data_IF_793209152552
#
_entry.id   IF_793209152552
#
_cell.length_a   1.000
_cell.length_b   1.000
_cell.length_c   1.000
_cell.angle_alpha   90.00
_cell.angle_beta   90.00
_cell.angle_gamma   90.00
#
_symmetry.space_group_name_H-M   'P 1'
#
loop_
_entity.id
_entity.type
_entity.pdbx_description
1 polymer ?
#
# COMPACT_ATOMS: atom_id res chain seq x y z
N UNK A 1 12.63 -4.30 -31.76
CA UNK A 1 13.22 -3.59 -30.99
C UNK A 1 12.38 -2.17 -30.32
N UNK A 2 11.80 -1.20 -31.31
CA UNK A 2 10.78 0.05 -31.01
C UNK A 2 9.43 0.09 -30.00
N UNK A 3 8.72 -1.16 -29.86
CA UNK A 3 7.42 -1.40 -29.43
C UNK A 3 7.91 -2.15 -28.35
N UNK A 4 9.00 -2.91 -27.95
CA UNK A 4 8.97 -3.03 -26.78
C UNK A 4 9.79 -2.33 -25.67
N UNK A 5 10.18 -1.26 -26.55
CA UNK A 5 11.45 0.25 -25.63
C UNK A 5 9.90 0.96 -25.70
N UNK A 6 9.31 1.63 -26.37
CA UNK A 6 7.72 2.31 -26.38
C UNK A 6 6.72 1.53 -25.14
N UNK A 7 6.84 0.32 -24.94
CA UNK A 7 6.03 -0.23 -23.72
C UNK A 7 6.69 -0.06 -22.52
N UNK A 8 7.97 -0.20 -22.20
CA UNK A 8 8.37 -0.23 -20.95
C UNK A 8 9.12 1.70 -20.25
N UNK A 9 8.69 2.05 -21.41
CA UNK A 9 8.40 3.34 -21.22
C UNK A 9 6.87 4.15 -20.53
N UNK A 10 6.12 3.32 -21.34
CA UNK A 10 5.15 3.78 -21.09
C UNK A 10 4.55 2.93 -19.76
N UNK A 11 4.81 2.13 -19.27
CA UNK A 11 5.07 1.19 -17.73
C UNK A 11 5.84 2.05 -17.07
N UNK A 12 6.99 2.33 -17.34
CA UNK A 12 7.47 3.35 -16.23
C UNK A 12 7.06 4.83 -15.82
N UNK A 13 6.15 5.68 -16.85
CA UNK A 13 5.38 6.73 -16.87
C UNK A 13 4.23 6.30 -15.86
N UNK A 14 3.72 5.24 -16.32
CA UNK A 14 2.33 4.71 -15.10
C UNK A 14 2.85 4.96 -13.92
N UNK A 15 4.10 3.82 -13.48
CA UNK A 15 4.84 3.79 -12.12
C UNK A 15 4.96 4.95 -11.42
N UNK A 16 5.59 5.81 -12.56
CA UNK A 16 5.93 7.28 -11.39
C UNK A 16 4.45 8.01 -11.73
N UNK A 17 3.39 8.20 -12.71
CA UNK A 17 2.49 8.78 -12.40
C UNK A 17 1.68 8.38 -10.96
N UNK A 18 1.98 6.96 -10.60
CA UNK A 18 0.86 6.47 -9.26
C UNK A 18 1.62 6.30 -8.14
N UNK A 19 3.58 6.71 -8.50
CA UNK A 19 4.19 7.08 -6.88
C UNK A 19 3.83 8.77 -6.61
N UNK A 20 3.74 9.57 -7.09
CA UNK A 20 3.72 10.62 -7.15
C UNK A 20 2.40 10.84 -6.60
N UNK A 21 0.94 10.31 -6.89
CA UNK A 21 -0.33 10.13 -6.20
C UNK A 21 -0.34 9.52 -4.91
N UNK A 22 0.49 8.22 -4.85
CA UNK A 22 0.59 8.06 -3.51
C UNK A 22 1.37 8.67 -2.85
N UNK A 23 2.44 9.52 -2.85
CA UNK A 23 3.32 10.33 -2.31
C UNK A 23 2.14 11.82 -1.62
N UNK A 24 1.47 12.17 -2.45
CA UNK A 24 0.74 13.17 -2.09
C UNK A 24 -0.44 12.98 -0.93
N UNK A 25 -0.74 11.66 -1.44
CA UNK A 25 -1.84 10.86 -0.59
C UNK A 25 -1.49 10.38 0.94
N UNK A 26 -0.64 9.81 0.88
CA UNK A 26 0.52 9.25 2.43
C UNK A 26 0.77 10.67 3.25
N UNK A 27 0.83 11.68 2.17
CA UNK A 27 1.51 12.71 3.06
C UNK A 27 0.44 13.69 3.56
N UNK A 28 -0.63 13.77 2.78
CA UNK A 28 -1.73 14.21 3.02
C UNK A 28 -2.67 13.96 4.16
N UNK A 29 -3.03 12.69 3.97
CA UNK A 29 -4.20 11.87 4.81
C UNK A 29 -3.87 11.96 6.58
N UNK A 30 -2.74 11.66 6.78
CA UNK A 30 -2.47 11.42 7.86
C UNK A 30 -2.32 13.23 8.73
N UNK A 31 -2.36 14.23 8.08
CA UNK A 31 -2.20 15.39 8.42
C UNK A 31 -3.86 16.08 8.24
N UNK A 32 -4.40 15.74 7.71
CA UNK A 32 -5.98 16.25 7.76
C UNK A 32 -6.52 15.78 8.58
N UNK A 33 -6.04 14.27 8.87
CA UNK A 33 -7.13 13.19 9.97
C UNK A 33 -6.47 13.93 11.14
N UNK A 34 -5.33 14.15 11.30
CA UNK A 34 -4.91 15.03 12.77
C UNK A 34 -5.79 16.07 12.73
N UNK A 35 -5.36 17.45 11.98
CA UNK A 35 -6.17 18.15 11.51
C UNK A 35 -7.58 18.41 12.06
N UNK A 36 -8.38 17.24 11.92
CA UNK A 36 -9.58 17.11 12.14
C UNK A 36 -9.61 17.19 13.55
N UNK A 37 -9.53 16.06 14.49
CA UNK A 37 -9.07 15.60 15.72
C UNK A 37 -8.94 16.70 16.62
N UNK A 38 -7.79 18.10 16.05
CA UNK A 38 -6.94 18.53 16.65
C UNK A 38 -8.42 19.59 16.83
N UNK A 39 -8.78 19.58 15.59
CA UNK A 39 -9.95 20.72 15.74
C UNK A 39 -11.82 20.47 16.42
N UNK A 40 -11.79 19.51 17.56
CA UNK A 40 -12.36 18.79 17.85
C UNK A 40 -13.47 17.97 17.67
N UNK A 41 -12.78 17.47 16.16
CA UNK A 41 -13.84 16.05 15.54
C UNK A 41 -13.45 15.17 16.87
N UNK A 42 -14.73 14.47 16.87
CA UNK A 42 -14.82 13.37 17.88
C UNK A 42 -15.03 12.12 17.12
N UNK A 43 -15.47 12.33 15.76
CA UNK A 43 -16.49 10.78 15.40
C UNK A 43 -15.35 10.47 14.91
N UNK A 44 -15.06 8.94 15.46
CA UNK A 44 -13.59 8.29 14.57
C UNK A 44 -14.55 7.56 13.56
N UNK A 45 -15.25 7.02 13.96
CA UNK A 45 -16.31 6.17 12.59
C UNK A 45 -16.31 6.84 11.24
N UNK A 46 -16.96 8.47 11.54
CA UNK A 46 -17.17 9.60 10.38
C UNK A 46 -15.35 9.49 9.71
N UNK A 47 -14.82 9.64 10.62
CA UNK A 47 -13.24 9.94 10.04
C UNK A 47 -12.69 8.65 9.42
N UNK A 48 -13.02 7.39 10.26
CA UNK A 48 -12.77 6.18 9.19
C UNK A 48 -13.65 6.25 8.06
N UNK A 49 -15.03 6.50 8.06
CA UNK A 49 -15.78 6.03 6.43
C UNK A 49 -15.43 7.05 5.17
N UNK A 50 -14.89 8.41 5.55
CA UNK A 50 -14.68 9.52 4.74
C UNK A 50 -13.59 9.70 4.04
N UNK A 51 -12.81 8.07 4.30
CA UNK A 51 -11.02 7.60 3.69
C UNK A 51 -11.51 6.76 2.47
N UNK A 52 -12.82 6.23 2.40
CA UNK A 52 -13.08 5.50 1.26
C UNK A 52 -14.39 5.98 0.67
N UNK A 53 -15.17 7.00 1.40
CA UNK A 53 -16.27 7.27 0.93
C UNK A 53 -16.41 8.15 -0.40
N UNK A 54 -15.51 8.47 -1.09
CA UNK A 54 -15.23 9.23 -2.35
C UNK A 54 -14.31 8.30 -3.73
N UNK A 55 -15.08 6.85 -3.20
CA UNK A 55 -15.54 5.96 -4.62
C UNK A 55 -15.37 6.53 -5.44
N UNK A 56 -16.94 7.18 -5.81
CA UNK A 56 -17.62 7.54 -7.12
C UNK A 56 -16.43 8.09 -7.84
N UNK A 57 -15.40 9.33 -7.70
CA UNK A 57 -14.62 10.04 -8.05
C UNK A 57 -13.81 9.04 -8.92
N UNK A 58 -13.36 7.68 -8.60
CA UNK A 58 -13.02 6.81 -9.98
C UNK A 58 -13.83 6.09 -11.20
N UNK A 59 -15.04 6.60 -11.14
CA UNK A 59 -16.03 6.95 -11.92
C UNK A 59 -15.43 7.87 -13.08
N UNK A 60 -14.81 8.92 -12.91
CA UNK A 60 -14.45 9.99 -13.79
C UNK A 60 -12.97 9.42 -14.89
N UNK A 61 -12.23 8.89 -14.16
CA UNK A 61 -11.09 8.41 -15.30
C UNK A 61 -11.60 7.11 -15.71
N UNK A 62 -12.38 6.40 -15.44
CA UNK A 62 -13.38 5.44 -16.11
C UNK A 62 -13.86 5.34 -16.89
N UNK A 63 -14.40 6.17 -16.77
CA UNK A 63 -15.58 7.12 -17.85
C UNK A 63 -14.87 7.85 -19.18
N UNK A 64 -14.08 8.28 -18.51
CA UNK A 64 -13.14 9.18 -19.95
C UNK A 64 -11.89 8.25 -20.74
N UNK A 65 -11.53 6.86 -20.00
CA UNK A 65 -10.88 5.73 -20.47
C UNK A 65 -11.97 4.74 -21.31
N UNK A 66 -13.52 4.86 -21.07
CA UNK A 66 -14.95 4.29 -21.55
C UNK A 66 -15.18 4.96 -23.18
N UNK A 67 -14.93 6.35 -23.27
CA UNK A 67 -15.22 7.07 -23.76
C UNK A 67 -14.01 6.90 -24.94
N UNK A 68 -12.37 7.17 -24.66
CA UNK A 68 -11.29 6.94 -25.37
C UNK A 68 -11.26 5.83 -26.09
N UNK A 69 -11.50 4.36 -25.36
CA UNK A 69 -11.83 3.27 -25.76
C UNK A 69 -12.61 3.23 -27.18
N UNK A 70 -14.02 3.69 -26.78
CA UNK A 70 -15.37 3.57 -27.65
C UNK A 70 -14.69 4.30 -29.14
N UNK A 71 -14.10 5.65 -28.89
CA UNK A 71 -13.48 6.10 -30.28
C UNK A 71 -12.69 5.54 -31.07
N UNK A 72 -11.49 4.49 -30.70
CA UNK A 72 -10.64 3.37 -30.79
C UNK A 72 -11.45 2.95 -31.63
N UNK A 73 -12.93 1.85 -31.14
CA UNK A 73 -13.06 0.87 -31.39
C UNK A 73 -14.26 1.55 -32.92
N UNK A 74 -14.42 2.28 -32.96
CA UNK A 74 -15.53 2.97 -34.22
C UNK A 74 -14.11 3.16 -35.16
N UNK A 75 -13.10 2.84 -35.34
CA UNK A 75 -11.69 3.29 -36.32
C UNK A 75 -11.69 1.78 -36.40
N UNK A 76 -11.53 0.60 -35.91
CA UNK A 76 -11.29 -0.98 -36.09
C UNK A 76 -12.06 -1.59 -35.62
N UNK A 77 -12.77 -2.52 -36.40
CA UNK A 77 -13.46 -3.58 -36.40
C UNK A 77 -13.41 -4.85 -35.44
N UNK A 78 -12.56 -4.29 -34.13
CA UNK A 78 -12.43 -5.27 -33.05
C UNK A 78 -13.67 -5.34 -31.98
N UNK A 79 -14.30 -6.41 -32.36
CA UNK A 79 -15.45 -6.71 -31.24
C UNK A 79 -15.04 -6.90 -29.57
N UNK A 80 -14.16 -6.94 -29.40
CA UNK A 80 -13.33 -7.10 -28.07
C UNK A 80 -14.58 -7.26 -26.89
N UNK A 81 -15.40 -7.72 -26.24
CA UNK A 81 -16.01 -7.86 -24.84
C UNK A 81 -15.71 -6.77 -24.15
N UNK A 82 -16.48 -5.26 -23.21
CA UNK A 82 -16.20 -4.81 -22.55
C UNK A 82 -15.50 -5.79 -21.44
N UNK A 83 -13.65 -5.81 -20.75
CA UNK A 83 -13.59 -5.98 -19.83
C UNK A 83 -13.83 -5.90 -18.67
N UNK A 84 -15.20 -6.35 -18.20
CA UNK A 84 -15.72 -6.38 -16.76
C UNK A 84 -14.83 -7.41 -15.44
N UNK A 85 -13.93 -6.86 -15.03
CA UNK A 85 -13.64 -7.54 -13.67
C UNK A 85 -14.23 -8.61 -13.39
N UNK A 86 -12.72 -9.50 -13.74
CA UNK A 86 -13.04 -11.17 -13.68
C UNK A 86 -13.82 -11.28 -12.55
N UNK A 87 -14.83 -12.37 -12.05
CA UNK A 87 -15.43 -12.84 -10.66
C UNK A 87 -14.52 -13.29 -9.81
N UNK A 88 -13.37 -13.38 -10.07
CA UNK A 88 -12.59 -13.67 -8.90
C UNK A 88 -11.67 -12.26 -7.98
N UNK A 89 -11.57 -11.67 -9.23
CA UNK A 89 -10.66 -10.31 -8.64
C UNK A 89 -11.82 -9.27 -7.75
N UNK A 90 -13.33 -9.57 -8.51
CA UNK A 90 -14.43 -8.53 -8.19
C UNK A 90 -14.26 -9.02 -6.44
N UNK A 91 -14.61 -10.57 -6.27
CA UNK A 91 -14.58 -11.41 -5.04
C UNK A 91 -13.15 -10.57 -3.99
N UNK A 92 -12.26 -11.10 -4.87
CA UNK A 92 -10.88 -10.83 -3.61
C UNK A 92 -10.66 -9.17 -3.51
N UNK A 93 -10.99 -8.10 -4.33
CA UNK A 93 -11.49 -6.51 -3.84
C UNK A 93 -11.83 -6.41 -3.23
N UNK A 94 -13.11 -7.16 -2.71
CA UNK A 94 -14.43 -7.01 -1.46
C UNK A 94 -14.09 -7.70 -0.48
N UNK A 95 -13.45 -8.31 -0.46
CA UNK A 95 -12.87 -9.23 1.07
C UNK A 95 -11.95 -8.30 1.13
N UNK A 96 -10.82 -7.63 0.35
CA UNK A 96 -9.84 -7.17 0.85
C UNK A 96 -10.34 -6.00 0.65
N UNK A 97 -11.07 -5.01 0.45
CA UNK A 97 -12.16 -3.77 1.19
C UNK A 97 -12.84 -3.91 2.39
N UNK A 98 -13.19 -4.86 2.87
CA UNK A 98 -13.72 -5.15 3.86
C UNK A 98 -12.45 -5.32 5.22
N UNK A 99 -11.39 -5.92 4.96
CA UNK A 99 -10.35 -5.88 5.59
C UNK A 99 -9.36 -4.45 5.46
N UNK A 100 -9.98 -3.50 4.18
CA UNK A 100 -9.16 -2.01 4.46
C UNK A 100 -9.99 -1.35 5.14
N UNK A 101 -11.28 -1.50 5.93
CA UNK A 101 -12.30 -1.01 6.21
C UNK A 101 -12.00 -1.26 7.92
N UNK A 102 -11.79 -2.34 7.98
CA UNK A 102 -10.88 -2.74 9.34
C UNK A 102 -9.89 -1.86 9.62
N UNK A 103 -8.58 -1.79 8.66
CA UNK A 103 -7.99 -1.30 8.99
C UNK A 103 -8.18 0.40 9.39
N UNK A 104 -8.78 1.12 8.08
CA UNK A 104 -9.12 2.15 8.41
C UNK A 104 -9.57 2.75 9.48
N UNK A 105 -10.34 1.74 9.97
CA UNK A 105 -10.73 2.29 12.02
C UNK A 105 -9.55 2.08 12.60
N UNK A 106 -8.54 1.06 12.35
CA UNK A 106 -7.44 1.13 13.69
C UNK A 106 -6.75 2.16 13.28
N UNK A 107 -6.52 2.67 12.01
CA UNK A 107 -5.49 3.93 11.83
C UNK A 107 -6.06 5.13 13.01
N UNK A 108 -7.48 5.16 12.41
CA UNK A 108 -7.98 6.43 12.42
C UNK A 108 -8.22 6.27 14.09
N UNK A 109 -8.42 5.26 14.60
CA UNK A 109 -8.14 4.81 16.33
C UNK A 109 -6.84 4.97 16.97
N UNK A 110 -5.95 4.92 15.61
CA UNK A 110 -4.48 5.50 16.35
C UNK A 110 -4.50 6.83 16.20
N UNK A 111 -4.61 7.49 15.20
CA UNK A 111 -4.41 9.09 15.04
C UNK A 111 -5.23 9.49 15.73
N UNK A 112 -6.24 9.36 16.22
CA UNK A 112 -7.42 9.76 17.94
C UNK A 112 -6.79 10.06 19.04
N UNK A 113 -5.49 8.74 19.03
CA UNK A 113 -5.32 8.72 20.91
C UNK A 113 -3.67 9.35 20.70
N UNK A 114 -2.79 9.11 19.52
CA UNK A 114 -1.53 9.20 19.59
C UNK A 114 -1.18 10.39 18.78
N UNK A 115 0.09 11.30 18.86
CA UNK A 115 0.30 12.04 17.90
C UNK A 115 0.80 11.38 16.76
N UNK A 116 0.88 12.13 15.57
CA UNK A 116 0.59 11.42 14.27
C UNK A 116 2.30 11.05 13.85
N UNK A 117 3.87 11.73 14.59
CA UNK A 117 4.71 11.32 14.41
C UNK A 117 4.99 9.68 15.36
N UNK A 118 3.83 9.57 16.21
CA UNK A 118 4.29 8.26 16.51
C UNK A 118 3.30 7.35 16.40
N UNK A 119 2.20 7.77 15.35
CA UNK A 119 1.54 6.96 14.85
C UNK A 119 2.21 6.16 13.84
N UNK A 120 3.11 7.15 12.68
CA UNK A 120 4.02 6.94 11.44
C UNK A 120 4.96 6.03 11.60
N UNK A 121 5.87 6.49 13.01
CA UNK A 121 6.94 4.85 13.56
C UNK A 121 6.32 4.14 13.61
N UNK A 122 5.26 3.71 14.12
CA UNK A 122 4.97 2.23 14.67
C UNK A 122 4.47 2.06 13.19
N UNK A 123 3.81 2.80 12.41
CA UNK A 123 3.11 2.44 10.75
C UNK A 123 4.24 2.37 9.75
N UNK A 124 6.00 2.32 10.56
CA UNK A 124 7.14 1.88 9.81
C UNK A 124 7.56 0.52 9.57
N UNK A 125 7.09 -0.02 10.97
CA UNK A 125 6.58 -1.20 11.01
C UNK A 125 6.13 -2.29 10.01
N UNK A 126 5.30 -1.78 9.34
CA UNK A 126 4.36 -2.29 7.87
C UNK A 126 5.13 -2.71 6.85
N UNK A 127 6.24 -2.00 6.97
CA UNK A 127 7.32 -2.75 5.51
C UNK A 127 8.07 -4.01 6.25
N UNK A 128 8.01 -4.76 7.55
CA UNK A 128 8.26 -5.31 7.91
C UNK A 128 7.18 -6.82 7.86
N UNK A 129 6.42 -6.43 7.89
CA UNK A 129 4.82 -7.06 7.80
C UNK A 129 4.73 -7.34 6.36
N UNK A 130 4.92 -6.64 5.33
CA UNK A 130 4.99 -6.45 4.27
C UNK A 130 6.00 -7.67 3.20
N UNK A 131 7.33 -7.45 3.80
CA UNK A 131 8.03 -8.17 3.52
C UNK A 131 7.52 -9.83 3.97
N UNK A 132 7.45 -10.18 5.20
CA UNK A 132 6.42 -11.29 5.51
C UNK A 132 5.75 -11.76 4.40
N UNK A 133 5.11 -11.26 4.63
CA UNK A 133 3.52 -11.87 3.83
C UNK A 133 4.11 -11.73 2.51
N UNK A 134 4.61 -10.97 1.86
CA UNK A 134 5.24 -11.21 0.16
C UNK A 134 5.94 -12.04 -0.37
N UNK A 135 6.26 -12.50 0.72
CA UNK A 135 7.17 -13.61 1.06
C UNK A 135 6.11 -15.15 1.39
N UNK A 136 5.37 -15.20 2.09
CA UNK A 136 4.49 -16.30 2.24
C UNK A 136 3.81 -16.69 0.89
N UNK A 137 3.00 -15.39 0.64
CA UNK A 137 1.79 -15.10 -0.36
C UNK A 137 2.24 -15.03 -1.44
N UNK A 138 3.47 -14.42 -1.93
CA UNK A 138 3.89 -14.04 -3.48
C UNK A 138 4.73 -14.89 -3.48
N UNK A 139 5.38 -15.46 -2.62
CA UNK A 139 6.80 -16.64 -2.98
C UNK A 139 8.52 -15.81 -3.40
N UNK A 140 7.99 -14.30 -3.22
CA UNK A 140 9.08 -13.35 -3.10
C UNK A 140 10.37 -14.35 -2.20
N UNK A 141 11.33 -14.46 -3.14
CA UNK A 141 12.72 -14.95 -2.56
C UNK A 141 13.13 -13.97 -1.31
N UNK A 142 13.88 -14.52 -0.51
CA UNK A 142 14.24 -13.52 0.68
C UNK A 142 15.64 -13.55 0.95
N UNK A 143 16.62 -12.58 0.82
CA UNK A 143 17.93 -12.28 0.63
C UNK A 143 18.16 -12.16 2.23
N UNK A 144 19.78 -12.74 2.96
CA UNK A 144 19.83 -12.37 4.30
C UNK A 144 19.67 -10.62 4.85
N UNK A 145 19.50 -9.66 3.36
CA UNK A 145 19.54 -8.38 3.32
C UNK A 145 17.95 -8.33 4.01
N UNK A 146 17.29 -9.19 3.60
CA UNK A 146 15.64 -9.07 4.45
C UNK A 146 15.52 -9.17 5.67
N UNK A 147 16.33 -10.48 6.46
CA UNK A 147 16.35 -10.95 7.74
C UNK A 147 16.95 -9.79 8.21
N UNK A 148 18.01 -8.91 8.06
CA UNK A 148 18.51 -7.92 8.37
C UNK A 148 17.85 -6.71 8.91
N UNK A 149 16.58 -6.42 7.77
CA UNK A 149 15.65 -5.52 7.96
C UNK A 149 15.11 -5.88 8.63
N UNK A 150 14.50 -7.14 8.86
CA UNK A 150 13.21 -7.66 9.74
C UNK A 150 13.73 -7.09 11.55
N UNK A 151 14.77 -7.87 11.40
CA UNK A 151 15.71 -7.64 12.66
C UNK A 151 15.80 -6.20 13.29
N UNK A 152 16.12 -5.16 12.43
CA UNK A 152 16.29 -3.54 12.38
C UNK A 152 15.10 -3.03 12.73
N UNK A 153 14.08 -3.41 11.92
CA UNK A 153 12.59 -2.74 12.09
C UNK A 153 12.17 -3.26 13.72
N UNK A 154 11.99 -4.63 13.97
CA UNK A 154 11.70 -5.19 15.45
C UNK A 154 12.67 -4.73 16.20
N UNK A 155 14.04 -3.77 16.22
CA UNK A 155 14.54 -3.22 17.14
C UNK A 155 13.90 -1.73 16.94
N UNK A 156 13.48 -1.12 16.22
CA UNK A 156 12.96 0.75 15.82
C UNK A 156 11.53 0.23 16.49
N UNK A 157 10.95 -1.10 16.69
CA UNK A 157 9.44 -0.97 17.40
C UNK A 157 9.59 -1.17 18.99
N UNK A 158 10.77 -2.03 19.43
CA UNK A 158 11.01 -2.26 20.82
C UNK A 158 11.56 -1.22 21.82
N UNK A 159 12.02 -0.09 20.74
CA UNK A 159 12.78 1.06 21.30
C UNK A 159 11.84 1.99 21.63
N UNK A 160 10.56 1.91 20.98
CA UNK A 160 9.98 3.05 20.85
C UNK A 160 8.60 2.51 22.27
N UNK A 161 8.53 1.65 22.12
CA UNK A 161 7.55 0.83 22.94
C UNK A 161 7.94 0.76 24.50
N UNK A 162 9.06 0.80 24.95
CA UNK A 162 10.32 0.82 26.06
C UNK A 162 9.60 2.28 26.77
N UNK A 163 9.83 3.40 25.64
CA UNK A 163 9.88 4.87 26.14
C UNK A 163 8.50 5.30 25.92
N UNK A 164 7.53 5.15 25.16
CA UNK A 164 6.09 5.74 24.97
C UNK A 164 5.65 6.14 26.38
N UNK A 165 6.30 6.20 27.44
CA UNK A 165 6.10 7.06 28.60
C UNK A 165 6.14 8.42 29.04
N UNK A 166 7.37 9.23 27.55
CA UNK A 166 7.69 10.16 27.57
C UNK A 166 7.11 11.46 27.02
N UNK A 167 5.75 10.31 25.69
CA UNK A 167 5.46 11.19 24.28
C UNK A 167 3.70 11.33 24.75
N UNK A 168 3.47 11.36 25.84
CA UNK A 168 2.12 11.29 26.38
C UNK A 168 1.04 12.99 26.20
N UNK A 169 0.20 13.21 25.12
CA UNK A 169 -0.51 14.20 24.83
C UNK A 169 -0.85 14.66 26.07
N UNK A 170 -1.25 15.87 26.58
CA UNK A 170 -1.51 16.73 27.82
C UNK A 170 -2.83 16.03 28.14
N UNK A 171 -3.33 15.71 29.03
CA UNK A 171 -4.93 14.85 29.11
C UNK A 171 -5.34 13.66 28.94
N UNK A 172 -4.41 12.52 28.44
CA UNK A 172 -4.68 11.11 27.89
C UNK A 172 -4.44 10.51 29.15
N UNK A 173 -5.15 9.29 29.42
CA UNK A 173 -5.00 8.41 29.90
C UNK A 173 -3.69 7.38 29.78
N UNK A 174 -2.69 6.71 30.80
CA UNK A 174 -2.39 5.40 29.99
C UNK A 174 -2.36 4.31 29.33
N UNK A 175 -4.14 4.25 29.52
CA UNK A 175 -4.78 2.99 28.98
C UNK A 175 -5.33 3.43 27.22
N UNK A 176 -5.50 4.74 27.13
CA UNK A 176 -5.58 5.04 26.29
C UNK A 176 -4.66 5.31 25.12
N UNK A 177 -3.41 5.56 25.48
CA UNK A 177 -2.35 5.46 25.34
C UNK A 177 -1.84 4.18 24.49
N UNK A 178 -1.99 3.20 25.32
CA UNK A 178 -1.62 1.61 25.00
C UNK A 178 -2.77 1.12 24.10
N UNK A 179 -3.49 1.81 24.32
CA UNK A 179 -4.67 1.06 23.38
C UNK A 179 -4.46 1.69 21.92
N UNK A 180 -3.78 2.89 21.36
CA UNK A 180 -3.60 3.86 20.43
C UNK A 180 -2.46 3.08 19.94
N UNK A 181 -1.57 2.75 20.57
CA UNK A 181 -0.52 1.79 20.55
C UNK A 181 -0.66 0.90 20.01
N UNK A 182 -1.69 -0.20 20.27
CA UNK A 182 -2.03 -1.62 19.93
C UNK A 182 -3.15 -1.36 18.35
N UNK A 183 -3.54 -0.66 18.20
CA UNK A 183 -4.62 -0.37 17.36
C UNK A 183 -3.22 0.13 16.45
N UNK A 184 -2.53 0.63 16.33
CA UNK A 184 -1.23 1.57 15.31
C UNK A 184 -0.45 -0.06 14.68
N UNK A 185 -0.07 -0.78 15.76
CA UNK A 185 0.42 -2.12 15.39
C UNK A 185 -0.36 -2.75 14.84
N UNK A 186 -1.97 -3.04 15.09
CA UNK A 186 -2.58 -3.87 14.22
C UNK A 186 -3.01 -3.30 12.74
N UNK A 187 -2.92 -2.10 12.90
CA UNK A 187 -2.90 -1.17 11.75
C UNK A 187 -1.77 -2.02 10.41
N UNK A 188 -0.41 -1.48 10.95
CA UNK A 188 0.79 -1.78 10.51
C UNK A 188 0.73 -3.59 10.00
N UNK A 189 0.43 -4.57 10.67
CA UNK A 189 0.05 -5.62 10.30
C UNK A 189 -0.87 -5.90 9.01
N UNK A 190 -2.23 -5.26 9.28
CA UNK A 190 -2.97 -5.28 8.24
C UNK A 190 -2.52 -5.01 6.80
N UNK A 191 -2.26 -3.60 7.21
CA UNK A 191 -1.25 -3.38 5.89
C UNK A 191 -0.23 -3.73 5.31
N UNK A 192 0.38 -4.29 6.07
CA UNK A 192 1.37 -5.50 5.70
C UNK A 192 0.77 -6.41 4.83
N UNK A 193 -0.62 -7.17 5.43
CA UNK A 193 -0.70 -7.86 4.53
C UNK A 193 -1.65 -7.60 2.94
N UNK A 194 -2.64 -6.32 3.40
CA UNK A 194 -3.09 -6.22 2.12
C UNK A 194 -2.40 -5.91 0.97
N UNK A 195 -1.58 -5.33 0.88
CA UNK A 195 -0.71 -5.04 -0.12
C UNK A 195 -0.44 -6.25 -0.66
N UNK A 196 -0.06 -7.11 -0.03
CA UNK A 196 0.64 -9.24 -1.03
C UNK A 196 -0.80 -9.63 -1.24
N UNK A 197 -1.70 -9.13 -0.96
CA UNK A 197 -2.70 -9.86 -1.06
C UNK A 197 -3.63 -9.23 -2.39
N UNK A 198 -3.67 -7.83 -2.55
CA UNK A 198 -3.49 -7.44 -3.99
C UNK A 198 -2.80 -7.78 -4.86
N UNK A 199 -1.60 -7.68 -4.42
CA UNK A 199 -0.38 -8.39 -5.55
C UNK A 199 -0.46 -9.95 -6.44
N UNK A 200 -0.82 -10.60 -5.15
CA UNK A 200 -1.62 -12.14 -5.23
C UNK A 200 -2.61 -12.14 -5.90
N UNK A 201 -3.92 -11.59 -5.82
CA UNK A 201 -4.91 -11.65 -6.46
C UNK A 201 -4.91 -10.41 -8.14
N UNK A 202 -4.15 -10.00 -8.27
CA UNK A 202 -3.34 -9.60 -9.93
C UNK A 202 -2.73 -10.88 -10.16
N UNK A 203 -1.67 -11.43 -9.74
CA UNK A 203 -0.74 -12.66 -11.04
C UNK A 203 -1.38 -13.93 -10.64
N UNK A 204 -3.29 -13.90 -10.21
CA UNK A 204 -3.58 -14.96 -10.16
C UNK A 204 -4.28 -14.82 -11.73
N UNK A 205 -4.76 -13.60 -11.79
CA UNK A 205 -5.07 -13.79 -13.45
C UNK A 205 -4.28 -13.48 -14.67
N UNK A 206 -4.32 -14.73 -15.72
CA UNK A 206 -3.48 -15.12 -16.14
C UNK A 206 -3.48 -14.04 -17.49
N UNK A 207 -3.93 -13.06 -17.30
CA UNK A 207 -3.48 -11.47 -18.44
C UNK A 207 -2.41 -11.36 -18.69
N UNK A 208 -1.95 -11.14 -19.65
CA UNK A 208 -0.92 -11.22 -20.01
C UNK A 208 -0.32 -9.34 -19.91
N UNK A 209 -1.45 -8.66 -19.60
CA UNK A 209 -1.02 -7.57 -18.90
C UNK A 209 -2.06 -7.25 -18.79
N UNK A 210 -2.17 -6.12 -17.44
CA UNK A 210 -3.13 -5.40 -16.28
C UNK A 210 -3.25 -4.20 -17.25
N UNK A 211 -4.38 -3.92 -17.84
CA UNK A 211 -4.56 -2.53 -17.86
C UNK A 211 -5.13 -1.44 -16.55
N UNK A 212 -4.92 -0.43 -16.92
CA UNK A 212 -5.11 0.69 -16.03
C UNK A 212 -6.73 1.35 -15.77
N UNK A 213 -7.40 0.33 -16.15
CA UNK A 213 -8.75 0.61 -16.32
C UNK A 213 -9.57 -0.87 -15.50
N UNK A 214 -8.14 -1.81 -15.22
CA UNK A 214 -8.37 -2.95 -14.24
C UNK A 214 -8.61 -2.56 -12.99
N UNK A 215 -7.00 -2.10 -12.75
CA UNK A 215 -6.69 -1.45 -11.33
C UNK A 215 -7.74 -0.38 -11.37
N UNK A 216 -8.04 0.36 -11.57
CA UNK A 216 -9.66 1.45 -11.25
C UNK A 216 -10.43 0.93 -10.62
N UNK A 217 -10.82 -0.26 -11.54
CA UNK A 217 -12.14 -1.53 -11.30
C UNK A 217 -11.72 -1.67 -9.62
N UNK A 218 -11.09 -2.71 -9.70
CA UNK A 218 -10.06 -3.21 -8.65
C UNK A 218 -10.42 -2.15 -7.15
N UNK A 219 -10.00 -0.84 -7.16
CA UNK A 219 -10.08 -0.04 -6.33
C UNK A 219 -11.29 0.04 -6.09
N UNK A 220 -11.94 0.43 -7.15
CA UNK A 220 -13.65 0.88 -7.00
C UNK A 220 -14.05 -0.25 -5.78
N UNK A 221 -14.04 -1.07 -6.54
CA UNK A 221 -15.09 -2.27 -5.27
C UNK A 221 -14.43 -2.19 -4.18
N UNK A 222 -12.86 -2.56 -3.80
CA UNK A 222 -12.18 -1.98 -2.19
C UNK A 222 -12.51 -0.93 -2.24
N UNK A 223 -12.81 0.22 -2.22
CA UNK A 223 -13.21 0.91 -1.45
C UNK A 223 -14.47 1.31 -1.16
N UNK A 224 -15.76 0.38 -2.37
CA UNK A 224 -17.09 0.43 -2.31
C UNK A 224 -17.06 -0.58 -0.81
N UNK A 225 -16.57 -1.82 -0.97
CA UNK A 225 -17.01 -2.75 -0.60
C UNK A 225 -16.30 -2.06 1.61
N UNK A 226 -14.78 -1.59 1.61
CA UNK A 226 -14.80 -0.27 2.88
C UNK A 226 -15.46 0.20 3.31
N UNK A 227 -15.98 0.83 2.15
CA UNK A 227 -17.23 2.21 2.60
C UNK A 227 -18.67 1.39 3.09
N UNK A 228 -18.76 0.73 2.91
CA UNK A 228 -19.85 -0.61 3.32
C UNK A 228 -19.41 -0.78 4.46
N UNK A 229 -18.26 -1.34 4.95
CA UNK A 229 -18.22 -1.96 6.35
C UNK A 229 -18.29 -0.57 7.28
N UNK A 230 -17.44 0.30 6.99
CA UNK A 230 -17.80 1.45 7.47
C UNK A 230 -19.36 2.40 7.71
N UNK A 231 -19.85 2.20 7.08
CA UNK A 231 -21.12 2.77 7.25
C UNK A 231 -21.75 1.68 8.22
N UNK A 232 -21.86 0.82 7.82
CA UNK A 232 -22.25 -0.17 9.13
C UNK A 232 -21.88 0.34 10.68
N UNK A 233 -20.98 0.76 10.91
CA UNK A 233 -20.00 1.48 12.04
C UNK A 233 -20.43 2.74 11.93
N UNK A 234 -20.69 3.70 11.33
CA UNK A 234 -21.35 4.59 10.95
C UNK A 234 -23.08 4.68 11.91
N UNK A 235 -23.71 3.63 11.57
CA UNK A 235 -25.15 3.66 11.71
C UNK A 235 -25.18 2.72 13.09
N UNK A 236 -24.74 2.44 13.48
CA UNK A 236 -24.05 1.62 15.14
C UNK A 236 -23.87 2.50 15.85
N UNK A 237 -23.13 3.38 15.47
CA UNK A 237 -22.48 4.78 16.27
C UNK A 237 -23.28 6.12 15.86
N UNK A 238 -24.42 6.03 15.29
CA UNK A 238 -25.38 6.92 15.24
C UNK A 238 -24.28 8.57 14.92
N UNK A 239 -23.69 8.29 14.09
CA UNK A 239 -22.42 9.45 13.48
C UNK A 239 -23.39 10.28 12.33
N UNK A 240 -24.11 9.70 11.52
CA UNK A 240 -24.52 10.13 10.87
C UNK A 240 -25.62 11.45 11.14
N UNK A 241 -25.98 11.16 12.36
CA UNK A 241 -27.22 12.39 12.86
C UNK A 241 -26.03 13.66 13.51
N UNK A 242 -24.82 13.04 14.17
CA UNK A 242 -23.90 13.43 14.82
C UNK A 242 -23.38 14.77 13.48
N UNK A 243 -22.87 14.41 12.65
CA UNK A 243 -22.09 15.55 11.68
C UNK A 243 -22.68 17.15 11.80
N UNK A 244 -24.10 16.93 11.96
CA UNK A 244 -24.37 18.49 11.12
C UNK A 244 -24.29 19.11 12.97
N UNK A 245 -24.06 18.46 13.90
CA UNK A 245 -23.92 19.15 15.51
C UNK A 245 -22.49 19.56 15.66
N UNK A 246 -21.84 18.39 14.93
CA UNK A 246 -19.95 18.56 14.82
C UNK A 246 -19.54 19.04 14.07
N UNK A 247 -20.12 19.40 13.07
CA UNK A 247 -19.77 20.66 12.32
C UNK A 247 -20.17 21.96 12.43
N UNK A 248 -21.12 22.07 13.48
CA UNK A 248 -21.41 23.59 13.84
C UNK A 248 -20.38 24.08 15.09
N UNK A 249 -19.93 22.57 15.78
CA UNK A 249 -19.19 23.15 17.12
C UNK A 249 -17.70 23.13 16.94
N UNK A 250 -17.28 22.65 15.48
CA UNK A 250 -15.52 22.84 15.49
C UNK A 250 -15.30 24.01 15.54
N UNK A 251 -13.96 24.12 16.07
CA UNK A 251 -13.08 25.08 16.37
C UNK A 251 -12.95 26.17 15.86
N UNK A 252 -12.48 25.60 14.55
CA UNK A 252 -12.10 26.15 13.29
C UNK A 252 -13.56 26.41 12.52
N UNK A 253 -14.78 26.66 13.07
CA UNK A 253 -15.76 26.57 11.82
C UNK A 253 -16.29 25.80 11.05
N UNK A 254 -17.59 26.33 11.09
CA UNK A 254 -18.50 25.01 9.70
C UNK A 254 -17.34 24.92 7.97
N UNK A 255 -17.00 25.85 7.81
CA UNK A 255 -16.96 25.88 6.48
C UNK A 255 -15.24 24.87 6.13
N UNK A 256 -14.55 25.51 7.27
CA UNK A 256 -12.52 24.51 7.81
C UNK A 256 -13.30 23.26 7.67
N UNK A 257 -14.49 22.84 8.88
CA UNK A 257 -14.75 21.30 8.99
C UNK A 257 -14.83 20.44 7.51
N UNK A 258 -15.47 21.26 6.57
CA UNK A 258 -15.67 20.40 5.18
C UNK A 258 -14.74 20.26 4.42
N UNK A 259 -14.15 21.61 4.28
CA UNK A 259 -12.94 21.51 3.46
C UNK A 259 -11.81 20.44 4.07
N UNK A 260 -11.94 20.17 5.41
CA UNK A 260 -10.64 19.33 6.05
C UNK A 260 -11.70 17.47 5.35
N UNK A 261 -12.68 17.34 5.36
CA UNK A 261 -13.63 16.15 5.27
C UNK A 261 -13.53 15.97 3.50
N UNK A 262 -13.27 17.21 2.88
CA UNK A 262 -13.40 17.20 1.26
C UNK A 262 -12.01 16.67 1.29
N UNK A 263 -10.98 17.41 1.91
CA UNK A 263 -9.36 17.12 1.56
C UNK A 263 -8.89 16.05 1.94
N UNK A 264 -9.64 15.44 2.72
CA UNK A 264 -8.96 13.94 3.25
C UNK A 264 -9.58 13.26 2.39
N UNK A 265 -10.62 12.93 1.99
CA UNK A 265 -11.45 12.16 1.11
C UNK A 265 -10.57 12.08 -0.28
N UNK A 266 -10.51 13.06 -0.73
CA UNK A 266 -9.69 13.33 -1.87
C UNK A 266 -7.85 13.19 -2.02
N UNK A 267 -7.31 13.00 -0.54
CA UNK A 267 -6.01 12.59 -0.59
C UNK A 267 -6.28 11.24 -0.35
N UNK A 268 -6.81 10.58 0.43
CA UNK A 268 -7.32 8.98 0.64
C UNK A 268 -7.42 8.94 -1.16
N UNK A 269 -8.19 9.40 -2.14
CA UNK A 269 -8.24 8.47 -3.28
C UNK A 269 -7.06 8.60 -4.05
N UNK A 270 -6.19 9.68 -3.84
CA UNK A 270 -5.06 9.58 -4.42
C UNK A 270 -3.99 8.47 -3.79
N UNK A 271 -4.17 8.61 -2.45
CA UNK A 271 -3.38 7.07 -1.94
C UNK A 271 -4.26 5.79 -2.55
N UNK A 272 -5.43 5.43 -2.35
CA UNK A 272 -5.49 4.51 -3.11
C UNK A 272 -5.22 4.21 -4.62
N UNK A 273 -5.51 5.15 -5.28
CA UNK A 273 -4.99 4.78 -6.73
C UNK A 273 -3.44 4.67 -6.78
N UNK A 274 -2.59 5.81 -6.13
CA UNK A 274 -0.89 5.29 -5.95
C UNK A 274 -0.83 4.09 -6.19
N UNK A 275 -1.09 3.34 -4.65
CA UNK A 275 -0.76 2.26 -3.77
C UNK A 275 -1.06 1.35 -4.84
N UNK A 276 -2.29 1.35 -4.99
CA UNK A 276 -2.67 -0.16 -6.08
C UNK A 276 -2.15 -0.02 -7.75
N UNK A 277 -1.95 1.00 -7.95
CA UNK A 277 -0.91 1.32 -9.29
C UNK A 277 -0.08 1.35 -9.33
N UNK A 278 1.26 1.33 -8.15
CA UNK A 278 2.63 1.10 -7.87
C UNK A 278 2.40 -0.57 -8.22
N UNK A 279 1.46 -1.62 -7.06
CA UNK A 279 1.49 -2.65 -6.56
C UNK A 279 1.39 -3.70 -7.82
N UNK A 280 0.32 -2.51 -8.99
CA UNK A 280 0.32 -3.54 -10.26
C UNK A 280 1.43 -3.34 -11.67
N UNK A 281 2.28 -2.65 -11.34
CA UNK A 281 2.73 -2.10 -12.11
C UNK A 281 4.55 -2.57 -11.47
N UNK A 282 4.73 -2.64 -10.31
CA UNK A 282 5.66 -2.79 -9.93
C UNK A 282 5.30 -3.91 -9.25
N UNK A 283 5.33 -3.69 -7.45
CA UNK A 283 4.68 -4.80 -6.36
C UNK A 283 4.11 -4.18 -5.00
N UNK A 284 3.63 -4.96 -4.20
CA UNK A 284 3.38 -4.77 -3.18
C UNK A 284 4.28 -4.30 -2.11
N UNK A 285 5.67 -4.33 -2.27
CA UNK A 285 6.90 -4.38 -2.16
C UNK A 285 7.08 -2.95 -2.08
N UNK A 286 7.70 -2.82 -3.23
CA UNK A 286 7.44 -1.76 -3.75
C UNK A 286 7.12 -0.14 -3.42
N UNK A 287 5.45 -0.30 -3.35
CA UNK A 287 4.91 0.28 -2.49
C UNK A 287 5.07 0.97 -1.64
N UNK A 288 5.06 -0.28 -0.54
CA UNK A 288 5.56 -0.31 0.97
C UNK A 288 6.89 0.95 0.73
N UNK A 289 8.02 0.58 0.04
CA UNK A 289 9.11 1.18 0.32
C UNK A 289 8.68 2.39 0.32
N UNK A 290 8.15 2.66 -0.92
CA UNK A 290 7.70 4.44 -1.44
C UNK A 290 6.97 5.22 -0.08
N UNK A 291 6.13 4.55 0.39
CA UNK A 291 5.33 4.94 1.79
C UNK A 291 6.01 5.11 2.63
N UNK A 292 7.13 3.58 2.98
CA UNK A 292 8.12 3.91 4.08
C UNK A 292 9.04 5.26 3.79
N UNK A 293 9.54 5.95 2.71
CA UNK A 293 10.32 6.84 2.51
C UNK A 293 9.68 7.99 2.65
N UNK A 294 8.91 7.90 2.71
CA UNK A 294 7.70 9.35 3.09
C UNK A 294 7.14 9.42 4.27
N UNK A 295 7.16 8.46 5.02
CA UNK A 295 7.03 8.33 6.48
C UNK A 295 7.59 9.78 7.06
N UNK A 296 9.26 10.01 6.79
CA UNK A 296 9.92 11.08 7.64
C UNK A 296 9.18 12.32 7.57
N UNK A 297 8.97 12.75 5.40
CA UNK A 297 9.14 13.72 5.15
C UNK A 297 7.26 14.27 6.08
N UNK A 298 6.61 13.40 6.27
CA UNK A 298 5.27 13.47 6.75
C UNK A 298 5.58 14.22 8.35
N UNK A 299 5.84 12.94 9.02
CA UNK A 299 6.63 13.33 10.22
C UNK A 299 7.01 14.98 10.24
N UNK A 300 7.99 15.26 9.69
CA UNK A 300 8.65 16.71 9.55
C UNK A 300 7.66 17.57 9.15
N UNK A 301 6.32 17.28 8.23
CA UNK A 301 5.17 18.14 8.06
C UNK A 301 4.85 18.18 9.45
N UNK A 302 4.21 17.10 9.95
CA UNK A 302 3.44 17.29 11.46
C UNK A 302 4.03 18.00 12.18
N UNK A 303 5.24 17.75 12.11
CA UNK A 303 6.07 18.69 13.05
C UNK A 303 5.99 20.24 13.16
N UNK A 304 6.46 20.55 11.78
CA UNK A 304 6.32 22.27 11.36
C UNK A 304 4.85 22.87 11.21
N UNK A 305 3.50 21.65 10.76
CA UNK A 305 2.19 22.07 10.83
C UNK A 305 1.81 22.19 12.17
N UNK A 306 2.01 21.47 13.21
CA UNK A 306 1.32 21.13 14.22
C UNK A 306 2.10 21.77 15.57
N UNK A 307 3.51 21.87 15.28
CA UNK A 307 4.56 22.02 16.45
C UNK A 307 4.60 20.67 17.53
N UNK A 308 4.28 19.24 16.92
CA UNK A 308 4.70 18.52 17.84
C UNK A 308 6.18 18.55 18.26
N UNK A 309 6.44 18.08 19.47
CA UNK A 309 7.59 17.34 19.75
C UNK A 309 8.61 16.64 19.73
N UNK A 310 9.41 16.81 18.45
CA UNK A 310 10.42 16.09 17.42
C UNK A 310 11.50 15.78 18.75
N UNK A 311 11.19 14.92 19.54
CA UNK A 311 12.80 14.04 20.25
C UNK A 311 13.90 13.76 19.32
N UNK A 312 14.59 13.75 20.15
CA UNK A 312 16.21 12.65 19.29
C UNK A 312 16.04 11.34 19.12
N UNK A 313 15.33 10.62 19.93
CA UNK A 313 14.73 9.38 19.65
C UNK A 313 13.66 8.89 18.79
N UNK A 314 13.15 10.08 18.26
CA UNK A 314 11.89 9.88 17.07
C UNK A 314 13.40 10.01 15.59
N UNK A 315 13.85 10.89 15.69
CA UNK A 315 15.34 10.79 14.86
C UNK A 315 15.70 9.80 14.62
N UNK A 316 16.38 9.07 15.64
CA UNK A 316 17.01 7.74 15.26
C UNK A 316 16.47 6.44 14.96
N UNK A 317 15.27 6.38 15.72
CA UNK A 317 14.49 5.30 14.94
C UNK A 317 13.52 5.07 13.70
N UNK A 318 13.93 6.91 13.46
CA UNK A 318 13.32 7.31 12.02
C UNK A 318 14.95 6.87 11.04
N UNK A 319 15.79 7.26 11.58
CA UNK A 319 17.16 6.69 10.67
C UNK A 319 17.43 5.29 10.68
N UNK A 320 17.34 4.62 11.98
CA UNK A 320 17.32 2.99 11.89
C UNK A 320 16.43 2.95 10.71
N UNK A 321 14.92 2.73 10.69
CA UNK A 321 14.26 2.49 9.82
C UNK A 321 14.50 2.45 8.22
N UNK A 322 15.26 4.05 8.26
CA UNK A 322 15.31 4.33 6.98
C UNK A 322 16.88 3.57 6.56
N UNK A 323 17.79 3.58 7.24
CA UNK A 323 18.54 2.55 7.13
C UNK A 323 19.02 0.93 6.95
N UNK A 324 17.91 -0.03 8.25
CA UNK A 324 17.41 -1.06 7.16
C UNK A 324 16.79 -1.37 6.35
N UNK A 325 15.98 -0.13 5.93
CA UNK A 325 14.91 0.01 4.12
C UNK A 325 16.48 0.18 3.22
N UNK A 326 17.49 1.25 3.44
CA UNK A 326 18.42 1.33 2.03
C UNK A 326 19.05 -0.01 2.12
N UNK A 327 20.07 -0.70 3.40
CA UNK A 327 20.44 -2.23 3.35
C UNK A 327 19.53 -3.26 2.63
N UNK A 328 18.15 -3.48 2.64
CA UNK A 328 17.23 -4.16 1.66
C UNK A 328 17.41 -3.82 -0.15
N UNK A 329 17.29 -2.70 -0.24
CA UNK A 329 17.33 -2.16 -1.70
C UNK A 329 19.14 -2.79 -2.43
N UNK A 330 19.85 -2.16 -1.14
CA UNK A 330 21.56 -2.68 -1.81
C UNK A 330 21.59 -4.13 -2.13
N UNK A 331 20.60 -4.97 -1.40
CA UNK A 331 20.70 -6.50 -1.54
C UNK A 331 20.19 -6.81 -2.55
N UNK A 332 18.61 -6.63 -3.17
CA UNK A 332 17.65 -6.74 -4.25
C UNK A 332 18.63 -6.11 -5.36
N UNK A 333 19.08 -5.28 -5.79
CA UNK A 333 19.61 -4.74 -6.77
C UNK A 333 20.61 -5.76 -6.74
N UNK A 334 21.83 -6.12 -5.90
CA UNK A 334 23.00 -6.67 -6.87
C UNK A 334 22.60 -8.06 -6.74
N UNK A 335 21.50 -8.39 -6.27
CA UNK A 335 20.99 -9.78 -6.94
C UNK A 335 20.35 -9.63 -8.37
N UNK A 336 20.06 -8.64 -8.36
CA UNK A 336 19.18 -8.31 -9.78
C UNK A 336 20.31 -8.37 -10.97
N UNK A 337 21.33 -7.56 -10.70
CA UNK A 337 22.62 -7.77 -11.49
C UNK A 337 23.02 -8.65 -11.43
N UNK A 338 23.74 -9.72 -10.16
CA UNK A 338 24.23 -11.06 -10.45
C UNK A 338 23.19 -12.54 -11.41
N UNK A 339 22.24 -11.69 -11.45
CA UNK A 339 21.47 -12.98 -11.87
C UNK A 339 21.63 -12.28 -13.51
N UNK A 340 21.48 -10.70 -13.69
CA UNK A 340 21.74 -10.53 -15.30
C UNK A 340 22.83 -10.77 -15.80
N UNK A 341 23.87 -11.38 -15.11
CA UNK A 341 25.35 -11.51 -15.34
C UNK A 341 25.49 -12.76 -15.29
N UNK A 342 24.79 -13.61 -15.11
CA UNK A 342 24.55 -15.28 -15.57
C UNK A 342 24.09 -15.12 -16.47
N UNK A 343 25.01 -16.12 -17.48
CA UNK A 343 24.24 -16.61 -18.87
C UNK A 343 23.04 -17.66 -18.42
N UNK A 344 22.09 -17.97 -19.30
CA UNK A 344 21.21 -18.37 -19.22
C UNK A 344 21.68 -19.67 -19.08
N UNK A 345 21.48 -20.45 -18.11
CA UNK A 345 22.20 -22.13 -17.46
C UNK A 345 21.58 -22.95 -19.06
N UNK A 346 22.66 -23.09 -19.89
CA UNK A 346 22.58 -24.36 -20.78
C UNK A 346 22.04 -25.32 -20.28
N UNK A 347 21.04 -26.34 -20.82
CA UNK A 347 20.33 -27.52 -20.43
C UNK A 347 21.54 -28.50 -20.41
N UNK A 348 21.73 -28.75 -19.15
CA UNK A 348 22.82 -30.19 -18.84
C UNK A 348 21.78 -31.22 -19.51
N UNK A 349 21.58 -31.21 -20.89
CA UNK A 349 21.47 -32.68 -21.73
C UNK A 349 22.36 -33.59 -20.58
N UNK A 350 21.73 -34.69 -20.01
CA UNK A 350 22.29 -35.46 -19.40
C UNK A 350 22.97 -36.62 -19.92
N UNK A 351 24.06 -36.18 -20.59
CA UNK A 351 24.73 -37.26 -21.53
C UNK A 351 24.84 -38.84 -20.76
N UNK A 352 23.61 -39.46 -21.07
CA UNK A 352 24.08 -40.97 -20.77
C UNK A 352 25.24 -41.38 -20.93
N UNK A 353 26.14 -41.90 -20.16
CA UNK A 353 27.50 -42.77 -20.39
C UNK A 353 27.59 -43.59 -21.41
N UNK A 354 27.98 -43.27 -22.19
CA UNK A 354 28.35 -44.66 -23.65
C UNK A 354 29.36 -45.50 -22.93
N UNK A 355 28.96 -46.59 -22.45
CA UNK A 355 29.60 -47.40 -22.54
C UNK A 355 28.41 -49.01 -23.02
N UNK A 356 29.01 -49.51 -23.93
CA UNK A 356 28.16 -51.14 -24.32
C UNK A 356 27.13 -50.72 -25.55
N UNK A 357 27.71 -50.14 -26.74
CA UNK A 357 27.62 -50.83 -28.01
C UNK A 357 28.44 -51.28 -28.89
N UNK A 358 28.80 -52.47 -28.65
CA UNK A 358 29.75 -53.35 -29.20
C UNK A 358 29.44 -52.92 -30.73
N UNK A 359 30.53 -53.11 -32.10
CA UNK A 359 29.94 -53.15 -33.49
C UNK A 359 30.62 -54.76 -33.47
N UNK A 360 29.28 -55.39 -34.23
CA UNK A 360 29.54 -56.73 -34.73
C UNK A 360 30.83 -56.66 -35.87
N UNK A 361 32.00 -57.38 -35.51
CA UNK A 361 32.97 -57.33 -36.71
C UNK A 361 32.66 -58.59 -37.55
N UNK A 362 32.65 -58.40 -38.94
CA UNK A 362 32.50 -58.70 -39.99
C UNK A 362 33.65 -59.62 -40.24
N UNK A 363 33.93 -60.77 -40.71
CA UNK A 363 35.09 -61.32 -41.01
C UNK A 363 34.52 -62.60 -42.41
N UNK A 364 35.43 -61.76 -43.55
CA UNK A 364 35.49 -62.41 -44.47
C UNK A 364 36.48 -63.11 -44.89
N UNK A 365 36.54 -64.17 -44.86
CA UNK A 365 37.24 -65.47 -46.08
C UNK A 365 38.50 -66.15 -45.29
N UNK A 366 39.08 -67.28 -45.70
CA UNK A 366 39.07 -67.91 -47.17
C UNK A 366 37.86 -68.98 -47.35
#
# INVERSE_FOLDING_TARGET
MGRAEGWTRLRTAALLFNAIFMGIGSCGNPLLARFYFIGGGTRIWFSTWQQTAAWPVTFIPLFISYIYHRRRRSQTSDSGEFHHITPFLFISAALIGLLMGLNNYLFTSGVAKLPVSTVLLIASSQLAFTSLFAFILVKQKFTAFTINAVVLLTLSAVILGVRAGNDRPAGESKKEYILGFAFTVGCAALMGLLLPLVELSYSKVKMARIEYSMVLEFQMVLCFAATLFCTVGMFINHDFQAISREAREFELGKTKYFLVIMGNAIFSQFYFVGALGVTSYGSSLLSMVIITVLLPITELMAVVFYHEKFQAEKGISLFLSFWGFVSYFYGDIKNNIKKKKQPPAALQITELPSSVISPSRSMTGP
#
